data_IF_675512357974
#
_entry.id   IF_675512357974
#
_cell.length_a   1.000
_cell.length_b   1.000
_cell.length_c   1.000
_cell.angle_alpha   90.00
_cell.angle_beta   90.00
_cell.angle_gamma   90.00
#
_symmetry.space_group_name_H-M   'P 1'
#
loop_
_entity.id
_entity.type
_entity.pdbx_description
1 polymer ?
#
# COMPACT_ATOMS: atom_id res chain seq x y z
N UNK A 1 -9.36 18.73 48.52
CA UNK A 1 -9.76 17.27 48.74
C UNK A 1 -8.65 16.89 47.26
N UNK A 2 -6.98 16.83 47.87
CA UNK A 2 -6.22 16.29 46.85
C UNK A 2 -6.43 14.77 46.98
N UNK A 3 -6.99 14.87 45.32
CA UNK A 3 -7.01 13.06 45.27
C UNK A 3 -5.84 12.66 45.01
N UNK A 4 -5.62 11.30 45.64
CA UNK A 4 -4.60 10.85 46.13
C UNK A 4 -4.11 10.01 44.71
N UNK A 5 -2.77 10.49 44.12
CA UNK A 5 -2.51 9.56 42.79
C UNK A 5 -2.49 8.62 42.53
N UNK A 6 -3.72 8.10 41.49
CA UNK A 6 -3.46 6.41 41.11
C UNK A 6 -2.14 5.39 41.01
N UNK A 7 -1.83 4.62 41.75
CA UNK A 7 -1.24 3.64 41.80
C UNK A 7 -0.97 2.06 41.21
N UNK A 8 -0.63 2.31 40.14
CA UNK A 8 -0.89 1.22 39.22
C UNK A 8 -0.57 -0.01 39.90
N UNK A 9 0.89 -0.29 41.09
CA UNK A 9 0.94 -1.43 41.98
C UNK A 9 0.10 -2.03 42.34
N UNK A 10 -0.75 -1.43 43.14
CA UNK A 10 -2.01 -1.34 44.08
C UNK A 10 -2.83 -2.47 43.05
N UNK A 11 -2.85 -2.34 41.38
CA UNK A 11 -3.62 -3.44 40.85
C UNK A 11 -3.11 -4.24 40.00
N UNK A 12 -1.86 -4.86 40.81
CA UNK A 12 -0.95 -6.16 40.50
C UNK A 12 -0.16 -5.28 38.96
N UNK A 13 0.38 -4.46 38.49
CA UNK A 13 0.88 -4.51 37.82
C UNK A 13 2.41 -4.23 37.85
N UNK A 14 2.65 -4.79 36.65
CA UNK A 14 4.54 -5.12 36.92
C UNK A 14 5.11 -3.96 36.66
N UNK A 15 5.93 -3.25 37.44
CA UNK A 15 6.71 -2.09 37.87
C UNK A 15 8.18 -2.09 37.69
N UNK A 16 8.80 -3.64 37.66
CA UNK A 16 10.07 -3.65 37.53
C UNK A 16 10.37 -4.55 36.36
N UNK A 17 11.55 -4.31 35.79
CA UNK A 17 11.80 -4.76 34.05
C UNK A 17 13.51 -5.32 34.22
N UNK A 18 13.97 -5.68 35.64
CA UNK A 18 15.07 -6.04 35.68
C UNK A 18 15.45 -7.71 35.27
N UNK A 19 16.04 -7.88 33.53
CA UNK A 19 16.21 -9.22 33.39
C UNK A 19 14.89 -9.78 32.98
N UNK A 20 13.98 -8.89 32.36
CA UNK A 20 12.58 -9.05 31.62
C UNK A 20 12.02 -8.78 30.70
N UNK A 21 11.74 -9.15 29.66
CA UNK A 21 11.26 -8.23 28.82
C UNK A 21 9.91 -7.23 28.79
N UNK A 22 10.64 -5.36 28.14
CA UNK A 22 9.85 -4.60 28.56
C UNK A 22 9.09 -5.06 27.23
N UNK A 23 8.34 -3.60 27.19
CA UNK A 23 7.44 -2.74 25.81
C UNK A 23 8.86 -2.64 24.95
N UNK A 24 9.62 -1.25 25.39
CA UNK A 24 10.60 -0.70 24.22
C UNK A 24 11.70 -2.16 23.63
N UNK A 25 11.86 -3.06 24.79
CA UNK A 25 12.67 -4.22 24.35
C UNK A 25 12.19 -5.16 22.74
N UNK A 26 11.28 -5.70 23.37
CA UNK A 26 9.63 -6.30 21.79
C UNK A 26 9.54 -5.61 20.86
N UNK A 27 9.44 -3.90 21.07
CA UNK A 27 9.17 -3.25 19.85
C UNK A 27 10.36 -2.74 19.44
N UNK A 28 11.56 -2.74 19.66
CA UNK A 28 13.17 -1.98 19.51
C UNK A 28 12.67 -0.62 19.33
N UNK A 29 11.55 0.13 20.38
CA UNK A 29 11.47 1.65 20.30
C UNK A 29 12.18 2.15 20.29
N UNK A 30 13.78 2.26 21.09
CA UNK A 30 15.00 2.96 20.50
C UNK A 30 15.61 3.09 19.38
N UNK A 31 15.42 1.99 18.96
CA UNK A 31 15.62 2.28 17.36
C UNK A 31 15.42 2.54 16.35
N UNK A 32 14.27 2.26 16.65
CA UNK A 32 12.93 3.08 15.69
C UNK A 32 12.71 4.78 15.83
N UNK A 33 12.97 5.73 17.33
CA UNK A 33 13.09 6.88 17.44
C UNK A 33 13.82 7.53 17.38
N UNK A 34 15.43 6.81 17.32
CA UNK A 34 16.46 7.06 17.29
C UNK A 34 17.12 7.27 15.67
N UNK A 35 16.28 7.07 15.01
CA UNK A 35 16.08 6.47 13.39
C UNK A 35 15.93 8.25 12.44
N UNK A 36 15.64 8.85 13.51
CA UNK A 36 15.46 10.36 12.46
C UNK A 36 16.88 11.45 12.64
N UNK A 37 17.02 11.66 11.28
CA UNK A 37 18.40 12.57 11.48
C UNK A 37 18.10 13.42 10.94
N UNK A 38 17.53 14.59 11.01
CA UNK A 38 16.91 15.66 9.99
C UNK A 38 18.82 16.29 9.50
N UNK A 39 18.84 16.78 8.41
CA UNK A 39 19.93 17.27 7.70
C UNK A 39 20.00 19.16 8.06
N UNK A 40 18.95 19.35 8.37
CA UNK A 40 18.87 21.19 8.74
C UNK A 40 18.32 21.09 10.17
N UNK A 41 18.09 22.68 10.50
CA UNK A 41 17.93 23.11 11.77
C UNK A 41 16.14 23.45 11.37
N UNK A 42 15.68 23.06 10.52
CA UNK A 42 14.10 23.15 9.69
C UNK A 42 13.47 22.49 10.66
N UNK A 43 12.22 23.04 11.42
CA UNK A 43 11.47 22.46 12.41
C UNK A 43 10.34 21.46 11.73
N UNK A 44 10.07 21.45 10.52
CA UNK A 44 9.37 20.47 9.45
C UNK A 44 10.07 19.50 9.16
N UNK A 45 11.47 19.13 8.79
CA UNK A 45 12.18 18.61 8.32
C UNK A 45 12.13 16.99 9.57
N UNK A 46 11.57 17.16 10.66
CA UNK A 46 11.39 16.25 11.59
C UNK A 46 9.99 15.22 11.19
N UNK A 47 9.01 16.52 11.01
CA UNK A 47 7.37 16.56 10.40
C UNK A 47 7.74 14.95 9.14
N UNK A 48 8.61 16.38 8.13
CA UNK A 48 8.64 15.12 6.75
C UNK A 48 9.46 13.60 6.74
N UNK A 49 10.51 13.75 7.49
CA UNK A 49 10.90 12.43 8.16
C UNK A 49 9.95 11.28 8.78
N UNK A 50 9.65 11.32 10.08
CA UNK A 50 8.78 10.97 10.51
C UNK A 50 7.19 10.52 9.67
N UNK A 51 6.70 11.01 8.91
CA UNK A 51 6.01 10.79 7.85
C UNK A 51 6.03 9.98 7.03
N UNK A 52 7.41 10.10 6.22
CA UNK A 52 7.70 9.31 5.40
C UNK A 52 7.44 7.51 5.82
N UNK A 53 8.87 7.74 7.57
CA UNK A 53 9.14 6.52 7.83
C UNK A 53 8.02 5.83 8.32
N UNK A 54 6.83 6.68 8.97
CA UNK A 54 5.57 6.16 9.45
C UNK A 54 4.77 5.51 8.07
N UNK A 55 4.80 6.06 7.10
CA UNK A 55 4.27 5.07 5.94
C UNK A 55 4.76 4.15 5.25
N UNK A 56 6.41 4.20 5.23
CA UNK A 56 6.59 2.41 5.46
C UNK A 56 6.57 1.92 5.90
N UNK A 57 6.21 1.89 7.35
CA UNK A 57 5.74 0.73 8.29
C UNK A 57 4.41 0.67 7.83
N UNK A 58 3.25 1.66 7.94
CA UNK A 58 2.31 0.51 7.10
C UNK A 58 2.23 -0.08 5.82
N UNK A 59 3.04 0.90 4.98
CA UNK A 59 3.00 -0.52 3.72
C UNK A 59 4.22 -1.94 4.14
N UNK A 60 4.74 -1.73 5.17
CA UNK A 60 5.51 -3.32 5.50
C UNK A 60 4.63 -4.50 5.88
N UNK A 61 3.16 -3.67 6.54
CA UNK A 61 2.33 -4.37 6.98
C UNK A 61 1.18 -4.41 6.37
N UNK A 62 1.00 -3.50 4.75
CA UNK A 62 0.23 -3.89 4.08
C UNK A 62 0.62 -5.01 3.23
N UNK A 63 1.97 -5.03 2.91
CA UNK A 63 2.60 -6.43 1.84
C UNK A 63 2.40 -7.34 2.67
N UNK A 64 3.09 -7.51 3.83
CA UNK A 64 2.51 -8.75 4.95
C UNK A 64 1.24 -9.57 4.92
N UNK A 65 0.06 -8.49 4.86
CA UNK A 65 -1.04 -8.76 4.36
C UNK A 65 -1.71 -9.08 3.29
N UNK A 66 -1.26 -8.43 2.18
CA UNK A 66 -1.47 -8.34 0.47
C UNK A 66 -0.86 -10.12 0.57
N UNK A 67 0.47 -10.61 0.81
CA UNK A 67 0.94 -11.30 0.56
C UNK A 67 0.32 -13.24 1.74
N UNK A 68 0.05 -12.60 2.78
CA UNK A 68 -0.89 -14.00 3.28
C UNK A 68 -2.06 -13.48 2.52
N UNK A 69 -2.83 -13.08 2.29
CA UNK A 69 -4.26 -12.96 1.12
C UNK A 69 -4.30 -13.94 -0.22
N UNK A 70 -2.67 -13.55 -0.56
CA UNK A 70 -2.62 -14.30 -1.99
C UNK A 70 -2.77 -15.54 -1.66
N UNK A 71 -1.88 -16.48 -0.64
CA UNK A 71 -1.64 -17.73 0.17
C UNK A 71 -2.85 -18.22 0.16
N UNK A 72 -3.59 -17.11 1.11
CA UNK A 72 -5.19 -18.18 1.42
C UNK A 72 -5.79 -18.04 0.08
N UNK A 73 -6.06 -17.44 -0.78
CA UNK A 73 -6.56 -17.22 -1.87
C UNK A 73 -6.28 -18.70 -3.17
N UNK A 74 -5.20 -18.67 -3.31
CA UNK A 74 -4.52 -20.02 -3.86
C UNK A 74 -4.28 -21.27 -3.35
N UNK A 75 -4.40 -21.18 -2.06
CA UNK A 75 -5.31 -22.05 -0.97
C UNK A 75 -6.81 -22.74 -1.23
N UNK A 76 -7.47 -21.57 -1.91
CA UNK A 76 -8.99 -21.98 -1.71
C UNK A 76 -9.54 -21.89 -0.69
N UNK A 77 -8.88 -20.73 -0.16
CA UNK A 77 -9.00 -20.26 1.39
C UNK A 77 -9.63 -18.94 1.60
N UNK A 78 -10.55 -18.29 0.62
CA UNK A 78 -10.82 -16.60 0.49
C UNK A 78 -11.04 -16.23 1.48
N UNK A 79 -11.98 -16.87 2.47
CA UNK A 79 -12.86 -16.30 3.83
C UNK A 79 -11.79 -15.89 4.46
N UNK A 80 -10.69 -16.60 5.01
CA UNK A 80 -9.72 -16.12 5.73
C UNK A 80 -8.73 -14.93 5.18
N UNK A 81 -8.74 -14.86 3.32
CA UNK A 81 -8.08 -13.41 2.54
C UNK A 81 -9.19 -12.30 3.46
N UNK A 82 -10.37 -12.41 2.82
CA UNK A 82 -11.32 -11.26 3.53
C UNK A 82 -10.96 -10.90 4.44
N UNK A 83 -10.51 -10.99 5.95
CA UNK A 83 -9.48 -10.43 6.90
C UNK A 83 -8.26 -9.60 6.49
N UNK A 84 -7.91 -10.59 5.65
CA UNK A 84 -6.44 -9.80 5.36
C UNK A 84 -6.75 -8.72 4.67
N UNK A 85 -7.50 -8.51 3.45
CA UNK A 85 -7.84 -7.41 2.50
C UNK A 85 -8.67 -6.53 3.52
N UNK A 86 -9.47 -7.05 3.93
CA UNK A 86 -10.00 -5.72 5.20
C UNK A 86 -9.12 -4.90 5.72
N UNK A 87 -8.37 -5.39 6.37
CA UNK A 87 -7.10 -5.09 7.04
C UNK A 87 -5.95 -3.93 6.69
N UNK A 88 -5.76 -4.45 5.01
CA UNK A 88 -5.56 -3.24 4.11
C UNK A 88 -5.83 -2.25 3.30
N UNK A 89 -7.05 -2.51 3.61
CA UNK A 89 -7.89 -0.81 3.40
C UNK A 89 -7.69 -0.02 4.73
N UNK A 90 -8.03 -0.60 5.68
CA UNK A 90 -7.32 0.32 6.93
C UNK A 90 -6.22 0.44 7.03
N UNK A 91 -5.32 -0.08 6.64
CA UNK A 91 -3.78 0.42 6.53
C UNK A 91 -3.85 1.57 5.63
N UNK A 92 -4.41 1.27 4.56
CA UNK A 92 -4.59 2.73 3.55
C UNK A 92 -5.29 3.85 3.85
N UNK A 93 -6.66 3.39 4.92
CA UNK A 93 -7.44 4.35 5.38
C UNK A 93 -6.07 5.46 6.30
N UNK A 94 -5.28 4.69 7.10
CA UNK A 94 -4.16 5.14 7.89
C UNK A 94 -3.40 6.12 7.18
N UNK A 95 -2.71 5.10 5.73
CA UNK A 95 -1.81 5.92 4.98
C UNK A 95 -2.86 7.43 4.46
N UNK A 96 -4.04 7.17 3.93
CA UNK A 96 -4.55 8.39 3.93
C UNK A 96 -4.78 9.63 4.60
N UNK A 97 -5.19 9.43 5.92
CA UNK A 97 -5.40 10.54 7.02
C UNK A 97 -3.87 10.62 7.65
N UNK A 98 -2.85 10.05 7.44
CA UNK A 98 -1.27 10.57 7.50
C UNK A 98 -1.21 12.22 6.58
N UNK A 99 -1.69 12.11 5.29
CA UNK A 99 -1.51 13.41 4.58
C UNK A 99 -2.38 14.40 5.15
N UNK A 100 -3.16 14.58 6.17
CA UNK A 100 -3.64 15.65 6.54
C UNK A 100 -2.43 16.18 7.79
N UNK A 101 -1.76 15.56 8.48
CA UNK A 101 -0.65 15.90 9.11
C UNK A 101 0.39 16.07 8.80
N UNK A 102 1.09 15.70 7.30
CA UNK A 102 1.62 16.66 6.50
C UNK A 102 1.30 17.95 5.31
N UNK A 103 0.08 17.92 5.38
CA UNK A 103 -0.73 19.35 4.88
C UNK A 103 0.04 20.21 5.66
N UNK A 104 -0.26 20.28 7.27
CA UNK A 104 -0.30 20.98 7.69
C UNK A 104 1.30 22.22 7.13
N UNK A 105 2.21 21.40 7.30
CA UNK A 105 3.43 22.06 5.95
C UNK A 105 3.33 22.70 5.18
N UNK A 106 3.53 24.13 5.13
CA UNK A 106 3.92 24.97 4.37
C UNK A 106 4.62 25.10 2.80
N UNK A 107 4.61 25.67 1.95
CA UNK A 107 5.52 26.02 0.89
C UNK A 107 6.81 26.45 1.44
N UNK A 108 6.68 27.36 2.34
CA UNK A 108 7.80 28.50 3.09
C UNK A 108 8.90 27.38 3.52
N UNK A 109 8.25 26.36 4.70
CA UNK A 109 8.47 25.63 5.94
C UNK A 109 9.33 24.74 4.71
N UNK A 110 8.97 23.90 3.73
CA UNK A 110 9.56 22.91 2.71
C UNK A 110 10.61 23.22 2.08
N UNK A 111 10.43 24.72 1.79
CA UNK A 111 11.89 25.40 1.34
C UNK A 111 12.84 25.81 1.72
N UNK A 112 12.83 25.66 2.96
CA UNK A 112 13.92 25.44 4.37
C UNK A 112 14.33 24.57 4.54
N UNK A 113 14.16 23.56 3.90
CA UNK A 113 15.23 22.33 3.64
C UNK A 113 14.94 21.31 2.40
N UNK A 114 14.49 21.39 1.85
CA UNK A 114 14.02 20.67 0.31
C UNK A 114 15.63 20.32 -0.14
N UNK A 115 16.42 21.67 0.19
CA UNK A 115 17.83 21.38 -1.18
C UNK A 115 18.88 20.17 -0.30
N UNK A 116 18.77 20.27 1.18
CA UNK A 116 19.50 18.96 1.80
C UNK A 116 18.61 17.73 1.32
N UNK A 117 17.87 17.57 0.69
CA UNK A 117 17.35 15.88 0.24
C UNK A 117 17.63 15.64 -0.90
N UNK A 118 18.22 16.54 -1.89
CA UNK A 118 19.42 16.44 -2.80
C UNK A 118 18.55 15.68 -4.09
N UNK A 119 18.69 14.28 -3.94
CA UNK A 119 17.67 13.58 -5.40
C UNK A 119 16.80 12.54 -4.21
N UNK A 120 16.69 12.69 -2.73
CA UNK A 120 16.14 11.73 -2.46
C UNK A 120 14.53 11.81 -2.42
N UNK A 121 13.71 10.78 -3.09
CA UNK A 121 12.39 11.07 -3.41
C UNK A 121 11.51 9.61 -3.14
N UNK A 122 10.39 10.01 -2.74
CA UNK A 122 9.28 8.75 -1.98
C UNK A 122 9.25 8.18 -3.72
N UNK A 123 9.93 8.60 -5.08
CA UNK A 123 9.30 8.00 -6.05
C UNK A 123 10.23 7.14 -6.03
N UNK A 124 11.51 6.72 -5.06
CA UNK A 124 12.10 5.71 -4.54
C UNK A 124 11.94 4.65 -3.71
N UNK A 125 10.75 4.40 -2.73
CA UNK A 125 10.30 3.78 -2.14
C UNK A 125 10.08 2.33 -2.83
N UNK A 126 11.14 1.26 -2.46
CA UNK A 126 10.88 -0.30 -3.01
C UNK A 126 10.07 -1.35 -3.04
N UNK A 127 9.13 -0.47 -1.30
CA UNK A 127 7.87 -1.32 -0.92
C UNK A 127 6.61 -0.67 -1.47
N UNK A 128 6.61 0.79 -1.59
CA UNK A 128 5.52 1.17 -2.29
C UNK A 128 5.57 0.61 -3.86
N UNK A 129 6.79 0.03 -4.48
CA UNK A 129 6.71 -1.00 -5.48
C UNK A 129 6.55 -2.36 -5.35
N UNK A 130 6.53 -2.50 -4.63
CA UNK A 130 6.20 -4.19 -4.27
C UNK A 130 4.61 -4.25 -4.02
N UNK A 131 4.05 -2.91 -3.11
CA UNK A 131 2.77 -3.33 -3.30
C UNK A 131 2.25 -2.93 -5.03
N UNK A 132 2.27 -2.26 -5.85
CA UNK A 132 2.13 -1.86 -6.49
C UNK A 132 2.28 -3.03 -7.68
N UNK A 133 3.52 -4.04 -7.64
CA UNK A 133 3.71 -4.86 -8.57
C UNK A 133 2.78 -6.34 -7.67
N UNK A 134 2.74 -6.67 -6.64
CA UNK A 134 1.64 -7.47 -6.16
C UNK A 134 0.14 -7.47 -6.54
N UNK A 135 -0.45 -6.01 -6.44
CA UNK A 135 -1.49 -5.88 -7.50
C UNK A 135 -1.83 -5.63 -8.56
N UNK A 136 -0.68 -5.80 -9.47
CA UNK A 136 -0.95 -6.05 -11.01
C UNK A 136 -0.54 -4.73 -11.52
N UNK A 137 0.01 -4.02 -10.85
CA UNK A 137 0.41 -2.31 -11.56
C UNK A 137 2.21 -2.41 -11.67
N UNK A 138 2.57 -3.43 -12.97
CA UNK A 138 3.71 -3.93 -13.43
C UNK A 138 5.04 -2.92 -14.37
N UNK A 139 5.75 -2.35 -13.81
CA UNK A 139 6.49 -1.87 -14.52
C UNK A 139 8.00 -1.62 -14.45
N UNK A 140 8.06 -2.60 -15.32
CA UNK A 140 9.96 -3.33 -15.59
C UNK A 140 10.90 -2.11 -15.62
N UNK A 141 10.58 -0.40 -15.86
CA UNK A 141 11.50 0.69 -15.85
C UNK A 141 11.72 1.09 -14.20
N UNK A 142 10.40 0.61 -13.35
CA UNK A 142 10.65 1.73 -12.05
C UNK A 142 11.62 0.19 -11.48
N UNK A 143 11.74 -0.54 -11.95
CA UNK A 143 13.54 -1.34 -11.30
C UNK A 143 14.66 -0.59 -11.17
N UNK A 144 14.93 0.56 -12.18
CA UNK A 144 16.32 1.34 -12.58
C UNK A 144 16.52 2.44 -11.25
N UNK A 145 15.48 2.65 -10.40
CA UNK A 145 15.95 3.59 -9.62
C UNK A 145 16.84 2.51 -8.50
N UNK A 146 16.49 1.51 -8.52
CA UNK A 146 16.87 0.58 -7.28
C UNK A 146 17.81 -0.60 -7.54
N UNK A 147 18.98 0.02 -8.99
CA UNK A 147 20.17 -0.87 -9.99
C UNK A 147 21.27 -0.73 -8.72
N UNK A 148 21.03 0.32 -8.20
CA UNK A 148 22.29 0.79 -6.94
C UNK A 148 22.48 -0.54 -5.71
N UNK A 149 21.21 -1.39 -5.39
CA UNK A 149 21.02 -1.89 -4.65
C UNK A 149 20.79 -3.19 -4.73
N UNK A 150 21.40 -4.14 -4.90
CA UNK A 150 21.12 -5.47 -5.69
C UNK A 150 20.11 -6.34 -4.86
N UNK A 151 20.09 -6.18 -3.53
CA UNK A 151 19.44 -6.81 -2.14
C UNK A 151 17.81 -6.21 -2.47
N UNK A 152 17.80 -5.36 -2.63
CA UNK A 152 16.44 -4.50 -3.09
C UNK A 152 16.06 -4.90 -4.86
N UNK A 153 17.05 -5.38 -5.13
CA UNK A 153 16.80 -5.38 -7.27
C UNK A 153 16.29 -6.88 -6.83
N UNK A 154 16.82 -7.84 -6.22
CA UNK A 154 16.61 -9.51 -6.28
C UNK A 154 14.91 -9.53 -5.27
N UNK A 155 14.58 -8.91 -4.41
CA UNK A 155 13.43 -8.36 -4.22
C UNK A 155 11.98 -7.98 -5.28
N UNK A 156 12.54 -6.82 -6.02
CA UNK A 156 11.69 -6.64 -6.63
C UNK A 156 11.67 -7.43 -7.82
N UNK A 157 12.43 -8.23 -8.29
CA UNK A 157 12.47 -9.28 -9.51
C UNK A 157 11.62 -10.42 -9.25
N UNK A 158 12.11 -10.95 -8.04
CA UNK A 158 10.97 -11.93 -7.77
C UNK A 158 9.97 -11.94 -7.36
N UNK A 159 9.18 -10.80 -7.31
CA UNK A 159 7.96 -10.39 -7.21
C UNK A 159 7.18 -10.14 -8.72
N UNK A 160 8.39 -10.04 -9.31
CA UNK A 160 7.40 -9.99 -11.03
C UNK A 160 7.01 -11.56 -11.61
N UNK A 161 7.53 -12.25 -10.65
CA UNK A 161 8.10 -13.86 -10.87
C UNK A 161 6.16 -14.34 -10.15
N UNK A 162 5.88 -13.90 -9.30
CA UNK A 162 4.77 -13.95 -8.55
C UNK A 162 3.24 -14.02 -9.23
N UNK A 163 2.49 -14.97 -9.00
CA UNK A 163 1.06 -14.29 -9.37
C UNK A 163 0.87 -12.84 -8.96
N UNK A 164 0.08 -12.14 -9.03
CA UNK A 164 -0.80 -10.89 -8.64
C UNK A 164 -2.03 -11.31 -7.75
N UNK A 165 -2.47 -10.59 -6.37
CA UNK A 165 -3.74 -10.53 -6.00
C UNK A 165 -4.94 -10.84 -6.80
N UNK A 166 -4.82 -10.37 -8.22
CA UNK A 166 -5.93 -10.40 -8.88
C UNK A 166 -5.83 -11.68 -9.66
N UNK A 167 -4.64 -12.29 -10.31
CA UNK A 167 -3.92 -13.79 -10.93
C UNK A 167 -4.72 -14.83 -9.82
N UNK A 168 -4.17 -14.60 -8.54
CA UNK A 168 -4.85 -15.45 -7.53
C UNK A 168 -6.52 -15.28 -7.36
N UNK A 169 -6.81 -14.34 -7.54
CA UNK A 169 -8.25 -14.22 -7.25
C UNK A 169 -8.84 -15.16 -8.70
N UNK A 170 -8.36 -14.56 -10.11
CA UNK A 170 -8.77 -15.12 -10.87
C UNK A 170 -8.67 -16.58 -11.25
N UNK A 171 -7.61 -17.12 -10.85
CA UNK A 171 -7.14 -18.92 -10.76
C UNK A 171 -7.71 -19.29 -9.84
N UNK A 172 -8.59 -18.59 -8.59
CA UNK A 172 -9.27 -19.58 -7.61
C UNK A 172 -10.64 -19.37 -8.42
N UNK A 173 -11.43 -18.42 -9.13
CA UNK A 173 -13.15 -18.60 -9.30
C UNK A 173 -12.62 -19.51 -10.62
N UNK A 174 -11.43 -19.84 -11.51
CA UNK A 174 -11.61 -20.98 -12.26
C UNK A 174 -11.93 -21.98 -11.94
N UNK A 175 -10.90 -22.41 -10.60
CA UNK A 175 -10.80 -24.00 -9.96
C UNK A 175 -12.46 -23.91 -9.28
N UNK A 176 -13.30 -22.42 -8.96
CA UNK A 176 -14.55 -22.87 -8.68
C UNK A 176 -15.71 -23.32 -9.71
N UNK A 177 -15.14 -23.34 -10.93
CA UNK A 177 -16.24 -23.54 -12.20
C UNK A 177 -16.81 -22.49 -12.91
N UNK A 178 -16.22 -21.05 -12.57
CA UNK A 178 -15.94 -19.59 -13.12
C UNK A 178 -15.54 -19.64 -14.58
N UNK A 179 -16.25 -19.01 -15.32
CA UNK A 179 -15.62 -18.99 -16.81
C UNK A 179 -14.48 -18.19 -17.33
N UNK A 180 -13.20 -18.29 -16.18
CA UNK A 180 -12.29 -17.27 -16.38
C UNK A 180 -11.45 -17.77 -17.77
N UNK A 181 -11.20 -16.61 -18.81
CA UNK A 181 -10.56 -17.12 -19.90
C UNK A 181 -9.23 -17.83 -19.85
N UNK A 182 -8.84 -19.36 -20.73
CA UNK A 182 -7.35 -19.86 -20.41
C UNK A 182 -6.33 -19.18 -20.78
N UNK A 183 -6.33 -17.99 -21.81
CA UNK A 183 -5.50 -17.13 -21.88
C UNK A 183 -4.96 -16.25 -20.61
N UNK A 184 -5.98 -15.69 -19.70
CA UNK A 184 -5.33 -14.80 -18.34
C UNK A 184 -5.02 -15.82 -17.55
N UNK A 185 -5.29 -17.32 -17.73
CA UNK A 185 -4.96 -18.40 -16.42
C UNK A 185 -3.19 -18.27 -17.11
N UNK A 186 -2.85 -18.29 -18.03
CA UNK A 186 -1.73 -18.43 -18.35
C UNK A 186 -0.88 -17.19 -19.10
N UNK A 187 -0.92 -16.32 -18.67
CA UNK A 187 -0.50 -14.97 -19.10
C UNK A 187 1.00 -14.44 -18.91
N UNK A 188 1.56 -13.53 -19.69
CA UNK A 188 2.84 -13.76 -18.87
C UNK A 188 2.62 -12.57 -17.67
N UNK A 189 3.29 -13.25 -16.56
CA UNK A 189 3.04 -12.19 -15.28
C UNK A 189 3.78 -11.19 -14.73
N UNK A 190 5.00 -10.81 -15.79
CA UNK A 190 5.86 -10.10 -15.77
C UNK A 190 5.29 -8.52 -16.25
N UNK A 191 4.23 -8.83 -17.43
CA UNK A 191 3.33 -7.81 -17.45
C UNK A 191 2.54 -6.88 -16.81
N UNK A 192 2.51 -5.81 -16.87
CA UNK A 192 0.94 -5.36 -16.15
C UNK A 192 -0.07 -5.89 -16.86
N UNK A 193 -1.15 -5.80 -15.77
CA UNK A 193 -2.82 -6.03 -16.05
C UNK A 193 -3.49 -5.48 -17.27
N UNK A 194 -3.86 -6.11 -17.72
CA UNK A 194 -4.67 -4.91 -18.95
C UNK A 194 -6.35 -5.60 -18.88
N UNK A 195 -6.99 -4.80 -19.10
CA UNK A 195 -8.43 -5.33 -19.16
C UNK A 195 -8.94 -5.76 -20.41
N UNK A 196 -9.66 -7.15 -19.95
CA UNK A 196 -10.07 -8.47 -20.22
C UNK A 196 -11.62 -8.65 -20.35
N UNK A 197 -12.01 -8.68 -21.64
CA UNK A 197 -13.72 -8.30 -21.87
C UNK A 197 -14.32 -10.14 -21.49
N UNK A 198 -13.56 -10.99 -21.46
CA UNK A 198 -14.33 -12.11 -21.24
C UNK A 198 -14.01 -12.39 -19.12
N UNK A 199 -12.94 -11.69 -18.74
CA UNK A 199 -12.96 -11.57 -16.99
C UNK A 199 -13.43 -10.71 -16.56
N UNK A 200 -14.44 -9.59 -17.67
CA UNK A 200 -15.68 -9.05 -17.23
C UNK A 200 -16.43 -9.43 -17.37
N UNK A 201 -17.37 -10.65 -18.49
CA UNK A 201 -18.29 -11.10 -18.27
C UNK A 201 -18.21 -12.14 -17.34
N UNK A 202 -17.26 -12.70 -16.69
CA UNK A 202 -17.03 -13.57 -15.52
C UNK A 202 -17.84 -13.02 -14.62
N UNK A 203 -17.23 -11.21 -14.00
CA UNK A 203 -17.70 -10.98 -12.90
C UNK A 203 -19.70 -10.46 -13.28
N UNK A 204 -19.66 -10.06 -14.42
CA UNK A 204 -20.84 -10.08 -14.61
C UNK A 204 -21.83 -10.79 -14.49
N UNK A 205 -21.58 -12.40 -14.44
CA UNK A 205 -22.05 -13.78 -13.37
C UNK A 205 -22.41 -13.52 -12.31
N UNK A 206 -21.59 -13.55 -11.68
CA UNK A 206 -21.16 -13.58 -10.16
C UNK A 206 -21.96 -11.93 -10.03
N UNK A 207 -22.22 -10.84 -10.31
CA UNK A 207 -23.20 -9.33 -9.56
C UNK A 207 -24.08 -9.62 -10.09
N UNK A 208 -24.47 -10.59 -11.18
CA UNK A 208 -26.47 -10.58 -11.50
C UNK A 208 -26.80 -11.34 -10.91
N UNK A 209 -26.20 -12.46 -10.06
CA UNK A 209 -26.55 -13.30 -8.80
C UNK A 209 -25.60 -14.00 -7.78
N UNK A 210 -25.94 -12.41 -7.18
CA UNK A 210 -24.86 -12.28 -5.84
C UNK A 210 -25.37 -13.77 -4.95
N UNK A 211 -26.06 -14.06 -4.94
CA UNK A 211 -26.50 -15.49 -3.85
C UNK A 211 -26.06 -16.53 -4.46
N UNK A 212 -26.12 -17.33 -5.67
CA UNK A 212 -25.64 -17.95 -5.96
C UNK A 212 -23.61 -17.81 -6.04
N UNK A 213 -23.40 -16.92 -6.36
CA UNK A 213 -21.94 -16.56 -5.84
C UNK A 213 -21.54 -16.12 -4.98
N UNK A 214 -21.95 -16.03 -3.57
CA UNK A 214 -21.48 -15.07 -2.53
C UNK A 214 -20.49 -14.85 -1.96
N UNK A 215 -19.24 -16.12 -2.09
CA UNK A 215 -18.01 -15.99 -1.76
C UNK A 215 -16.91 -15.47 -2.89
N UNK A 216 -17.19 -15.58 -4.52
CA UNK A 216 -16.91 -14.78 -5.22
C UNK A 216 -16.99 -13.04 -5.59
N UNK A 217 -18.68 -13.03 -5.15
CA UNK A 217 -19.05 -11.44 -4.91
C UNK A 217 -18.24 -10.61 -3.53
N UNK A 218 -18.36 -11.43 -2.74
CA UNK A 218 -17.38 -10.93 -1.41
C UNK A 218 -16.00 -10.37 -2.03
N UNK A 219 -15.51 -11.62 -2.28
CA UNK A 219 -14.40 -11.43 -2.97
C UNK A 219 -13.55 -10.27 -3.63
N UNK A 220 -14.60 -9.98 -4.81
CA UNK A 220 -14.73 -8.99 -5.70
C UNK A 220 -14.74 -7.06 -4.60
N UNK A 221 -16.04 -7.65 -3.93
CA UNK A 221 -16.06 -6.03 -2.87
C UNK A 221 -14.34 -5.90 -2.42
N UNK A 222 -14.13 -7.11 -1.88
CA UNK A 222 -12.87 -6.53 -0.86
C UNK A 222 -11.97 -5.93 -1.59
N UNK A 223 -11.43 -6.71 -3.32
CA UNK A 223 -10.90 -6.10 -3.80
C UNK A 223 -11.12 -4.45 -4.67
N UNK A 224 -12.47 -4.25 -4.68
CA UNK A 224 -12.43 -2.82 -5.10
C UNK A 224 -12.51 -2.02 -4.17
N UNK A 225 -12.89 -2.33 -2.63
CA UNK A 225 -12.82 -1.76 -1.06
C UNK A 225 -10.99 -1.73 -1.14
N UNK A 226 -10.14 -2.08 -1.08
CA UNK A 226 -8.78 -1.97 -1.11
C UNK A 226 -8.26 -0.69 -2.42
N UNK A 227 -8.89 -1.10 -3.88
CA UNK A 227 -8.72 -0.25 -4.66
C UNK A 227 -8.91 1.40 -4.66
N UNK A 228 -10.53 1.61 -4.05
CA UNK A 228 -10.74 2.78 -3.57
C UNK A 228 -9.98 3.58 -2.85
N UNK A 229 -9.53 2.87 -1.56
CA UNK A 229 -8.58 2.93 -0.38
C UNK A 229 -7.00 3.83 -0.99
N UNK A 230 -7.13 2.64 -1.98
CA UNK A 230 -5.19 3.30 -3.22
C UNK A 230 -5.51 4.61 -3.98
N UNK A 231 -6.62 4.14 -4.36
CA UNK A 231 -6.98 5.58 -5.43
C UNK A 231 -6.71 6.88 -4.47
N UNK A 232 -7.80 6.75 -3.23
CA UNK A 232 -7.45 7.85 -2.67
C UNK A 232 -6.30 8.91 -2.12
N UNK A 233 -5.49 7.29 -2.06
CA UNK A 233 -3.74 7.67 -1.34
C UNK A 233 -3.71 8.75 -2.88
N UNK A 234 -3.77 7.82 -3.72
CA UNK A 234 -2.78 8.71 -4.70
C UNK A 234 -3.37 10.00 -5.19
N UNK A 235 -4.24 10.04 -4.73
CA UNK A 235 -5.19 11.44 -5.25
C UNK A 235 -4.64 12.53 -3.97
N UNK A 236 -4.63 11.93 -2.51
CA UNK A 236 -4.33 12.55 -1.76
C UNK A 236 -2.47 13.06 -1.54
N UNK A 237 -1.70 12.04 -2.44
CA UNK A 237 -0.58 12.17 -3.11
C UNK A 237 -0.70 13.59 -3.55
N UNK A 238 -1.34 13.22 -4.91
CA UNK A 238 -1.19 14.56 -5.98
C UNK A 238 -1.36 16.06 -5.10
N UNK A 239 -2.70 16.17 -4.53
CA UNK A 239 -3.04 17.55 -4.01
C UNK A 239 -2.11 17.38 -3.03
N UNK A 240 -1.25 16.91 -2.03
CA UNK A 240 -0.38 17.31 -1.03
C UNK A 240 0.79 17.87 -2.01
N UNK A 241 1.06 17.05 -2.84
CA UNK A 241 2.48 17.76 -3.68
C UNK A 241 2.11 19.23 -4.32
N UNK A 242 0.68 19.09 -4.79
CA UNK A 242 0.41 20.55 -5.33
C UNK A 242 0.11 21.55 -4.34
N UNK A 243 0.09 20.91 -3.00
CA UNK A 243 0.10 22.32 -2.46
C UNK A 243 0.86 22.89 -1.69
N UNK A 244 2.06 21.89 -1.80
CA UNK A 244 3.40 22.17 -0.56
C UNK A 244 4.62 22.67 -1.36
N UNK A 245 4.30 21.38 -3.00
CA UNK A 245 5.34 21.59 -3.80
C UNK A 245 5.14 22.73 -5.07
N UNK A 246 3.64 22.79 -5.45
CA UNK A 246 3.14 23.24 -6.85
C UNK A 246 3.94 22.63 -8.04
N UNK A 247 4.08 23.02 -9.09
CA UNK A 247 4.16 22.71 -10.16
C UNK A 247 5.54 22.37 -10.47
N UNK A 248 6.65 22.07 -9.46
CA UNK A 248 7.65 22.16 -8.97
C UNK A 248 8.65 20.76 -9.84
N UNK A 249 9.49 20.45 -10.40
CA UNK A 249 10.02 19.26 -10.57
C UNK A 249 10.30 18.54 -9.31
N UNK A 250 10.23 17.17 -9.32
CA UNK A 250 10.26 16.85 -7.95
C UNK A 250 12.18 16.10 -7.46
N UNK A 251 12.40 16.26 -6.77
CA UNK A 251 13.60 16.13 -5.93
C UNK A 251 14.13 14.92 -6.85
N UNK A 252 13.60 13.18 -6.99
CA UNK A 252 14.10 12.73 -8.18
C UNK A 252 13.83 13.18 -9.34
N UNK A 253 13.65 13.84 -9.66
CA UNK A 253 13.51 14.24 -11.04
C UNK A 253 12.19 13.91 -11.97
N UNK A 254 11.26 13.60 -11.44
CA UNK A 254 9.93 13.08 -12.06
C UNK A 254 9.36 15.01 -12.69
N UNK A 255 8.68 14.73 -13.65
CA UNK A 255 7.67 15.54 -13.88
C UNK A 255 6.61 15.92 -12.86
N UNK A 256 6.48 15.21 -11.54
CA UNK A 256 6.18 16.24 -9.84
C UNK A 256 4.50 15.85 -10.37
N UNK A 257 3.94 16.67 -10.04
CA UNK A 257 2.33 17.07 -10.19
C UNK A 257 1.95 15.86 -11.53
N UNK A 258 2.51 16.53 -12.20
CA UNK A 258 2.05 15.86 -14.21
C UNK A 258 2.01 14.32 -13.77
N UNK A 259 3.54 13.61 -13.41
CA UNK A 259 3.66 12.64 -13.09
C UNK A 259 2.51 11.30 -12.33
N UNK A 260 2.28 12.51 -11.07
CA UNK A 260 1.38 11.59 -9.78
C UNK A 260 -0.20 12.32 -10.57
N UNK A 261 -0.87 12.53 -11.57
CA UNK A 261 -1.69 12.89 -12.23
C UNK A 261 -1.64 11.55 -13.24
N UNK A 262 -1.23 11.52 -14.15
CA UNK A 262 -1.00 10.07 -14.77
C UNK A 262 -1.20 8.87 -13.91
N UNK A 263 -0.74 8.33 -12.83
CA UNK A 263 -1.38 7.40 -11.66
C UNK A 263 -2.52 7.75 -11.35
N UNK A 264 -3.07 8.34 -10.94
CA UNK A 264 -4.62 8.22 -11.24
C UNK A 264 -5.60 7.73 -11.77
N UNK A 265 -5.13 7.15 -13.08
CA UNK A 265 -6.02 6.67 -14.09
C UNK A 265 -5.51 4.99 -14.42
N UNK A 266 -5.01 5.35 -13.37
CA UNK A 266 -4.31 3.25 -13.53
C UNK A 266 -5.47 2.86 -12.39
N UNK A 267 -5.98 1.80 -12.77
CA UNK A 267 -6.97 1.21 -12.23
C UNK A 267 -6.01 -0.20 -11.99
N UNK A 268 -6.56 -1.07 -11.02
CA UNK A 268 -5.86 -2.29 -10.17
C UNK A 268 -6.62 -3.17 -10.86
N UNK A 269 -7.70 -3.48 -10.90
CA UNK A 269 -9.27 -4.00 -11.27
C UNK A 269 -9.98 -3.91 -12.19
N UNK A 270 -9.47 -3.31 -13.84
CA UNK A 270 -10.34 -2.55 -14.54
C UNK A 270 -11.69 -3.40 -14.50
N UNK A 271 -11.85 -4.65 -14.39
CA UNK A 271 -13.31 -4.97 -14.85
C UNK A 271 -14.29 -4.95 -13.84
N UNK A 272 -13.71 -5.25 -12.44
CA UNK A 272 -14.48 -5.16 -11.12
C UNK A 272 -15.42 -3.20 -11.41
N UNK A 273 -14.51 -2.49 -11.57
CA UNK A 273 -15.01 -1.17 -12.38
C UNK A 273 -16.38 -1.02 -13.42
N UNK A 274 -15.78 -1.79 -14.43
CA UNK A 274 -16.62 -1.67 -15.47
C UNK A 274 -18.12 -2.68 -15.86
N UNK A 275 -17.71 -3.49 -14.74
CA UNK A 275 -19.03 -4.11 -14.42
C UNK A 275 -20.29 -3.33 -13.80
N UNK A 276 -19.85 -2.51 -13.45
CA UNK A 276 -20.98 -1.17 -12.40
C UNK A 276 -21.57 -0.58 -13.66
N UNK A 277 -21.01 -0.62 -14.66
CA UNK A 277 -22.02 0.06 -16.02
C UNK A 277 -23.11 -0.98 -17.02
N UNK A 278 -22.25 -2.06 -16.74
CA UNK A 278 -23.34 -2.93 -17.12
C UNK A 278 -24.09 -4.14 -16.68
N UNK A 279 -24.08 -3.50 -15.39
CA UNK A 279 -25.39 -3.88 -14.19
C UNK A 279 -26.81 -3.70 -14.49
#
# INVERSE_FOLDING_TARGET
MTATPYNPAEDGAQMAFDGRMSYGDYLHIDQILSAQTPLSDAHDEMLFIIQHQTSELWMRLALHEIDAARRMIAADRPQEAFKMLARVARIFEQLNNAWDVLRTMTPSDYTTFREQLGQSSGFQSWQYRLVEYAVGNRNLAMLKPHAHRPDLMAKLEAEFARPTLYDEALRHLARQGLPVPQDVLTRDLRQAWTSHDGVQVMWEIVYRDPTAHWQAYELAEKLVDFEDYFRRWRFNHLTTVSRVIGIKRGTGGTSGVSYLRRMLDVELFPELWAVRTTL
#
